data_IF_724105745094
#
_entry.id   IF_724105745094
#
_cell.length_a   1.000
_cell.length_b   1.000
_cell.length_c   1.000
_cell.angle_alpha   90.00
_cell.angle_beta   90.00
_cell.angle_gamma   90.00
#
_symmetry.space_group_name_H-M   'P 1'
#
loop_
_entity.id
_entity.type
_entity.pdbx_description
1 polymer ?
#
# COMPACT_ATOMS: atom_id res chain seq x y z
N UNK A 1 11.56 -30.93 14.15
CA UNK A 1 11.49 -31.00 12.71
C UNK A 1 11.46 -29.19 12.28
N UNK A 2 12.84 -29.24 11.71
CA UNK A 2 12.60 -27.82 11.11
C UNK A 2 11.17 -27.73 10.31
N UNK A 3 10.34 -26.62 11.16
CA UNK A 3 9.04 -25.89 10.03
C UNK A 3 9.52 -25.26 8.19
N UNK A 4 9.54 -25.68 7.77
CA UNK A 4 9.77 -24.84 6.65
C UNK A 4 8.80 -23.66 6.20
N UNK A 5 9.61 -22.67 6.28
CA UNK A 5 8.81 -21.14 6.07
C UNK A 5 7.79 -20.93 4.74
N UNK A 6 7.89 -21.70 3.59
CA UNK A 6 7.41 -21.97 2.37
C UNK A 6 5.99 -22.96 2.83
N UNK A 7 5.36 -23.17 3.29
CA UNK A 7 4.00 -23.95 2.97
C UNK A 7 3.13 -23.86 1.87
N UNK A 8 2.12 -24.05 1.30
CA UNK A 8 1.66 -24.11 0.50
C UNK A 8 0.98 -22.85 1.13
N UNK A 9 0.30 -22.57 1.68
CA UNK A 9 -0.97 -21.37 1.77
C UNK A 9 0.04 -19.81 2.05
N UNK A 10 1.35 -19.81 2.81
CA UNK A 10 2.21 -19.12 2.74
C UNK A 10 2.38 -18.78 1.61
N UNK A 11 3.06 -19.70 0.88
CA UNK A 11 3.74 -19.61 -0.90
C UNK A 11 2.53 -18.82 -1.24
N UNK A 12 1.15 -19.56 -1.30
CA UNK A 12 -0.06 -18.36 -1.84
C UNK A 12 -0.16 -16.99 -1.56
N UNK A 13 -0.11 -17.24 -0.76
CA UNK A 13 0.08 -15.57 -0.37
C UNK A 13 1.23 -14.27 -0.69
N UNK A 14 2.52 -15.27 -0.43
CA UNK A 14 3.28 -14.43 -1.34
C UNK A 14 3.03 -14.18 -2.33
N UNK A 15 2.94 -15.30 -3.74
CA UNK A 15 2.70 -15.29 -4.56
C UNK A 15 1.20 -14.34 -5.18
N UNK A 16 0.23 -14.01 -4.57
CA UNK A 16 -0.77 -13.30 -4.63
C UNK A 16 -0.06 -11.98 -4.60
N UNK A 17 0.29 -11.88 -3.32
CA UNK A 17 0.80 -10.43 -3.12
C UNK A 17 2.11 -10.18 -4.40
N UNK A 18 2.81 -10.50 -4.42
CA UNK A 18 3.63 -10.11 -5.40
C UNK A 18 2.58 -9.79 -6.77
N UNK A 19 1.91 -10.12 -6.95
CA UNK A 19 0.90 -10.12 -8.26
C UNK A 19 0.13 -9.01 -7.96
N UNK A 20 -0.72 -8.65 -7.37
CA UNK A 20 -1.41 -7.74 -6.54
C UNK A 20 -0.47 -6.59 -6.73
N UNK A 21 0.36 -6.53 -5.50
CA UNK A 21 1.13 -5.75 -5.66
C UNK A 21 1.92 -4.60 -6.59
N UNK A 22 1.95 -5.92 -7.33
CA UNK A 22 2.62 -5.20 -8.91
C UNK A 22 1.83 -4.23 -9.69
N UNK A 23 1.02 -5.20 -9.95
CA UNK A 23 -0.45 -4.06 -10.23
C UNK A 23 -0.51 -3.33 -9.98
N UNK A 24 -0.93 -3.17 -8.12
CA UNK A 24 -1.38 -1.77 -7.72
C UNK A 24 -0.08 -0.88 -8.01
N UNK A 25 0.97 -0.55 -7.83
CA UNK A 25 1.98 -0.11 -7.82
C UNK A 25 2.17 0.57 -9.39
N UNK A 26 2.07 -0.26 -10.24
CA UNK A 26 2.07 0.43 -11.55
C UNK A 26 0.75 1.22 -11.55
N UNK A 27 -0.50 0.64 -11.11
CA UNK A 27 -1.68 1.48 -11.32
C UNK A 27 -1.64 3.31 -10.52
N UNK A 28 -0.99 2.73 -9.39
CA UNK A 28 -0.92 4.37 -8.36
C UNK A 28 0.29 5.17 -8.81
N UNK A 29 0.93 4.49 -10.21
CA UNK A 29 1.82 5.77 -10.78
C UNK A 29 1.31 5.92 -11.76
N UNK A 30 0.09 5.53 -12.77
CA UNK A 30 0.10 6.02 -13.86
C UNK A 30 -1.86 6.77 -13.88
N UNK A 31 -2.28 6.33 -12.85
CA UNK A 31 -3.65 6.85 -12.94
C UNK A 31 -3.28 8.24 -12.74
N UNK A 32 -2.53 8.50 -11.12
CA UNK A 32 -2.68 9.79 -11.17
C UNK A 32 -1.55 11.17 -12.47
N UNK A 33 -0.64 10.24 -12.56
CA UNK A 33 -0.04 10.90 -13.72
C UNK A 33 -1.13 11.28 -15.43
N UNK A 34 -1.76 10.11 -15.81
CA UNK A 34 -2.63 10.19 -16.73
C UNK A 34 -3.84 11.55 -16.30
N UNK A 35 -3.98 11.36 -15.21
CA UNK A 35 -5.04 13.07 -14.55
C UNK A 35 -4.00 14.34 -15.06
N UNK A 36 -2.85 14.58 -14.58
CA UNK A 36 -2.16 15.44 -14.99
C UNK A 36 -1.83 16.02 -15.99
N UNK A 37 -1.61 14.53 -17.18
CA UNK A 37 -1.42 14.92 -18.43
C UNK A 37 -2.83 15.55 -19.15
N UNK A 38 -3.89 14.77 -18.86
CA UNK A 38 -5.16 15.54 -19.02
C UNK A 38 -5.88 16.58 -18.83
N UNK A 39 -5.56 16.77 -17.53
CA UNK A 39 -6.13 18.45 -17.09
C UNK A 39 -5.05 19.31 -17.13
N UNK A 40 -4.11 19.15 -17.09
CA UNK A 40 -2.52 20.15 -17.27
C UNK A 40 -2.16 20.66 -16.07
N UNK A 41 -3.31 20.32 -14.93
CA UNK A 41 -3.78 21.45 -13.93
C UNK A 41 -2.95 20.28 -12.62
N UNK A 42 -1.94 21.47 -12.18
CA UNK A 42 -1.00 20.99 -10.48
C UNK A 42 -2.10 20.83 -9.30
N UNK A 43 -3.11 21.91 -9.67
CA UNK A 43 -3.98 21.78 -8.52
C UNK A 43 -4.26 20.93 -8.31
N UNK A 44 -4.98 20.33 -9.56
CA UNK A 44 -6.22 19.32 -9.34
C UNK A 44 -5.64 18.14 -8.97
N UNK A 45 -4.05 17.88 -9.87
CA UNK A 45 -3.55 17.05 -8.97
C UNK A 45 -3.42 16.93 -7.79
N UNK A 46 -2.78 17.87 -7.69
CA UNK A 46 -3.09 17.65 -5.68
C UNK A 46 -3.77 17.56 -4.95
N UNK A 47 -4.74 18.29 -5.48
CA UNK A 47 -6.17 17.95 -5.18
C UNK A 47 -6.56 16.56 -4.79
N UNK A 48 -7.13 16.22 -6.02
CA UNK A 48 -7.37 14.62 -6.34
C UNK A 48 -6.58 13.45 -5.62
N UNK A 49 -5.05 14.03 -5.38
CA UNK A 49 -4.63 12.87 -5.02
C UNK A 49 -4.86 12.44 -3.27
N UNK A 50 -4.73 14.42 -2.93
CA UNK A 50 -4.35 14.02 -1.33
C UNK A 50 -6.12 13.69 -0.76
N UNK A 51 -7.30 14.05 -1.44
CA UNK A 51 -8.76 13.29 -1.45
C UNK A 51 -8.46 12.08 -1.32
N UNK A 52 -7.96 11.30 -2.62
CA UNK A 52 -7.79 10.02 -2.09
C UNK A 52 -7.28 9.13 -1.44
N UNK A 53 -6.30 9.63 -0.27
CA UNK A 53 -5.49 8.97 0.86
C UNK A 53 -6.86 9.26 1.74
N UNK A 54 -7.80 10.21 1.99
CA UNK A 54 -8.86 9.91 3.15
C UNK A 54 -9.58 8.56 3.11
N UNK A 55 -10.04 8.22 2.52
CA UNK A 55 -10.83 6.93 2.40
C UNK A 55 -9.57 5.55 2.78
N UNK A 56 -8.20 6.18 2.25
CA UNK A 56 -7.36 4.88 2.72
C UNK A 56 -6.74 5.01 4.27
N UNK A 57 -7.08 5.97 5.05
CA UNK A 57 -6.72 6.05 6.36
C UNK A 57 -7.92 5.99 7.42
N UNK A 58 -9.04 6.08 6.65
CA UNK A 58 -9.96 6.16 7.69
C UNK A 58 -10.44 4.00 7.15
N UNK A 59 -10.68 3.95 6.40
CA UNK A 59 -10.66 2.27 5.64
C UNK A 59 -9.31 1.50 6.43
N UNK A 60 -7.97 1.74 6.76
CA UNK A 60 -7.44 0.92 6.88
C UNK A 60 -7.48 0.87 8.58
N UNK A 61 -7.92 2.03 9.36
CA UNK A 61 -8.45 1.40 10.97
C UNK A 61 -9.75 0.51 11.00
N UNK A 62 -10.41 0.93 10.02
CA UNK A 62 -11.42 -0.34 9.99
C UNK A 62 -11.33 -1.66 9.36
N UNK A 63 -10.08 -1.65 8.94
CA UNK A 63 -9.51 -3.01 8.55
C UNK A 63 -8.99 -3.86 9.06
N UNK A 64 -8.62 -2.66 9.82
CA UNK A 64 -7.53 -4.34 11.07
C UNK A 64 -8.61 -4.51 11.86
N UNK A 65 -9.70 -4.03 12.54
CA UNK A 65 -10.84 -4.72 13.13
C UNK A 65 -11.70 -5.43 11.92
N UNK A 66 -11.88 -5.29 10.78
CA UNK A 66 -12.14 -5.97 10.08
C UNK A 66 -11.79 -7.43 9.98
N UNK A 67 -10.36 -7.40 9.93
CA UNK A 67 -9.12 -8.22 9.63
C UNK A 67 -9.03 -8.91 11.04
N UNK A 68 -9.94 -8.78 12.24
CA UNK A 68 -9.91 -9.36 13.29
C UNK A 68 -11.05 -10.82 13.60
N UNK A 69 -11.88 -9.73 12.89
CA UNK A 69 -13.63 -10.63 13.08
C UNK A 69 -14.06 -11.33 11.71
N UNK A 70 -13.05 -11.26 10.66
CA UNK A 70 -13.67 -12.24 9.32
C UNK A 70 -12.61 -12.67 9.03
N UNK A 71 -13.02 -14.00 8.34
CA UNK A 71 -11.70 -14.82 7.60
C UNK A 71 -10.77 -13.40 6.57
N UNK A 72 -9.34 -13.67 6.49
CA UNK A 72 -8.47 -13.02 6.65
C UNK A 72 -8.53 -13.05 4.31
N UNK A 73 -8.63 -14.17 4.45
CA UNK A 73 -8.72 -14.82 2.88
C UNK A 73 -10.12 -14.20 2.23
N UNK A 74 -11.22 -14.14 2.83
CA UNK A 74 -12.80 -13.50 2.44
C UNK A 74 -12.17 -12.32 2.22
N UNK A 75 -11.84 -11.41 3.01
CA UNK A 75 -11.23 -10.43 2.61
C UNK A 75 -10.47 -9.65 1.43
N UNK A 76 -9.27 -10.77 1.61
CA UNK A 76 -8.06 -10.42 0.69
C UNK A 76 -9.03 -10.95 -0.97
N UNK A 77 -9.43 -11.70 -1.01
CA UNK A 77 -10.19 -12.50 -2.85
C UNK A 77 -11.48 -11.20 -2.91
N UNK A 78 -11.99 -11.18 -1.85
CA UNK A 78 -13.37 -10.06 -2.21
C UNK A 78 -13.02 -8.42 -2.51
N UNK A 79 -11.21 -7.90 -1.79
CA UNK A 79 -10.98 -6.94 -2.04
C UNK A 79 -10.24 -6.73 -3.36
N UNK A 80 -9.63 -8.05 -3.65
CA UNK A 80 -8.83 -8.04 -5.19
C UNK A 80 -9.97 -8.15 -6.24
N UNK A 81 -10.93 -8.93 -6.57
CA UNK A 81 -12.35 -9.08 -7.23
C UNK A 81 -12.67 -7.47 -7.43
N UNK A 82 -13.22 -6.92 -6.25
CA UNK A 82 -13.34 -5.69 -6.11
C UNK A 82 -12.85 -4.67 -7.47
N UNK A 83 -11.47 -4.89 -6.95
CA UNK A 83 -10.35 -3.75 -7.50
C UNK A 83 -10.39 -4.15 -8.76
N UNK A 84 -10.06 -5.88 -9.43
CA UNK A 84 -10.15 -5.79 -10.98
C UNK A 84 -11.76 -5.16 -11.68
N UNK A 85 -12.78 -5.53 -10.78
CA UNK A 85 -14.10 -4.68 -11.14
C UNK A 85 -14.42 -3.04 -11.05
N UNK A 86 -13.65 -2.11 -10.19
CA UNK A 86 -13.64 -1.20 -10.05
C UNK A 86 -12.83 -0.65 -11.67
N UNK A 87 -11.34 -1.31 -12.08
CA UNK A 87 -10.77 -1.32 -13.11
C UNK A 87 -11.40 -1.25 -14.05
N UNK A 88 -12.18 -2.76 -14.34
CA UNK A 88 -12.88 -2.46 -15.51
C UNK A 88 -14.15 -1.99 -15.52
N UNK A 89 -14.86 -1.13 -14.83
CA UNK A 89 -15.83 -0.18 -15.17
C UNK A 89 -15.08 1.64 -15.61
N UNK A 90 -13.62 1.73 -14.92
CA UNK A 90 -13.09 2.64 -15.03
C UNK A 90 -12.81 2.75 -16.63
N UNK A 91 -11.73 1.19 -17.24
CA UNK A 91 -11.92 1.02 -18.30
C UNK A 91 -13.12 1.61 -19.30
N UNK A 92 -13.83 0.93 -19.21
CA UNK A 92 -15.34 1.16 -20.24
C UNK A 92 -15.88 2.68 -20.23
N UNK A 93 -15.66 3.36 -18.94
CA UNK A 93 -16.25 4.64 -18.44
C UNK A 93 -15.16 6.08 -19.03
N UNK A 94 -13.87 5.54 -19.32
CA UNK A 94 -13.22 6.57 -20.10
C UNK A 94 -13.46 7.01 -21.00
N UNK A 95 -13.28 8.21 -21.22
CA UNK A 95 -14.03 9.25 -22.35
C UNK A 95 -15.27 9.44 -22.18
N UNK A 96 -15.73 8.56 -21.99
CA UNK A 96 -17.44 8.77 -21.91
C UNK A 96 -18.15 9.29 -20.52
N UNK A 97 -17.24 9.70 -19.50
CA UNK A 97 -17.56 10.41 -18.70
C UNK A 97 -16.63 11.58 -18.05
N UNK A 98 -17.28 12.44 -17.66
CA UNK A 98 -16.17 13.41 -17.66
C UNK A 98 -14.90 12.93 -16.51
N UNK A 99 -13.64 13.21 -16.86
CA UNK A 99 -12.49 13.07 -16.41
C UNK A 99 -12.21 13.29 -15.29
N UNK A 100 -12.67 14.23 -14.67
CA UNK A 100 -12.07 14.70 -12.99
C UNK A 100 -12.96 13.91 -12.15
N UNK A 101 -14.43 13.97 -12.23
CA UNK A 101 -15.19 13.17 -10.97
C UNK A 101 -14.65 11.34 -11.47
N UNK A 102 -14.86 10.91 -12.48
CA UNK A 102 -14.38 9.76 -12.93
C UNK A 102 -13.15 9.51 -11.90
N UNK A 103 -11.92 10.09 -11.81
CA UNK A 103 -11.02 10.15 -11.11
C UNK A 103 -10.64 9.96 -9.60
N UNK A 104 -11.37 11.08 -9.23
CA UNK A 104 -12.17 10.96 -7.88
C UNK A 104 -12.78 9.87 -7.53
N UNK A 105 -13.51 9.46 -7.79
CA UNK A 105 -14.26 8.27 -7.44
C UNK A 105 -13.55 6.87 -7.16
N UNK A 106 -12.89 6.75 -8.36
CA UNK A 106 -11.99 5.39 -8.55
C UNK A 106 -10.57 5.66 -8.34
N UNK A 107 -10.20 6.86 -7.68
CA UNK A 107 -9.11 6.72 -6.90
C UNK A 107 -9.09 6.54 -5.91
N UNK A 108 -10.12 7.16 -4.97
CA UNK A 108 -10.48 7.31 -3.38
C UNK A 108 -11.00 5.71 -3.01
N UNK A 109 -11.56 4.98 -4.43
CA UNK A 109 -12.36 3.67 -3.83
C UNK A 109 -10.74 2.40 -3.95
N UNK A 110 -9.53 2.99 -4.85
CA UNK A 110 -8.58 2.05 -4.87
C UNK A 110 -8.01 2.25 -3.92
N UNK A 111 -7.73 3.38 -3.13
CA UNK A 111 -7.11 4.01 -1.93
C UNK A 111 -7.67 3.34 -0.87
N UNK A 112 -8.81 3.59 -0.88
CA UNK A 112 -9.93 2.89 0.17
C UNK A 112 -9.48 1.47 0.79
N UNK A 113 -10.07 0.27 -0.79
CA UNK A 113 -9.26 -0.79 -0.53
C UNK A 113 -7.67 -1.36 0.08
N UNK A 114 -7.02 -0.86 -1.04
CA UNK A 114 -5.59 -0.90 -0.38
C UNK A 114 -5.55 -0.42 1.40
N UNK A 115 -6.19 0.33 2.16
CA UNK A 115 -6.08 0.57 3.27
C UNK A 115 -6.47 -0.63 4.09
N UNK A 116 -7.85 -1.47 3.66
CA UNK A 116 -8.31 -2.49 4.43
C UNK A 116 -7.31 -4.03 3.86
N UNK A 117 -6.98 -3.82 2.45
CA UNK A 117 -6.10 -4.76 1.92
C UNK A 117 -5.01 -5.23 3.09
N UNK A 118 -4.27 -4.40 3.27
CA UNK A 118 -3.22 -4.39 3.86
C UNK A 118 -2.86 -5.24 5.31
N UNK A 119 -3.82 -4.55 6.22
CA UNK A 119 -4.41 -4.54 7.38
C UNK A 119 -4.38 -6.54 7.44
N UNK A 120 -5.12 -6.86 6.56
CA UNK A 120 -5.69 -8.55 6.23
C UNK A 120 -4.41 -9.16 6.07
N UNK A 121 -3.41 -9.12 5.29
CA UNK A 121 -2.46 -9.79 4.74
C UNK A 121 -1.96 -9.92 6.19
N UNK A 122 -1.15 -8.70 6.67
CA UNK A 122 -0.38 -8.68 7.76
C UNK A 122 -0.90 -9.71 9.37
N UNK A 123 -2.25 -9.65 9.36
CA UNK A 123 -3.17 -10.42 10.18
C UNK A 123 -3.28 -11.61 9.79
N UNK A 124 -2.76 -12.50 8.42
CA UNK A 124 -2.74 -13.40 7.88
C UNK A 124 -1.53 -14.34 8.21
N UNK A 125 -0.28 -13.52 8.45
CA UNK A 125 0.95 -14.13 8.46
C UNK A 125 1.28 -14.86 9.53
N UNK A 126 0.62 -14.51 10.75
CA UNK A 126 0.66 -15.07 12.31
C UNK A 126 -0.18 -16.94 12.48
N UNK A 127 -1.25 -16.90 11.27
CA UNK A 127 -1.71 -18.20 10.90
C UNK A 127 -1.13 -19.01 9.73
N UNK A 128 -0.27 -18.47 9.29
CA UNK A 128 0.34 -19.33 8.26
C UNK A 128 1.37 -19.97 8.52
N UNK A 129 2.09 -18.74 9.16
CA UNK A 129 3.40 -19.04 9.70
C UNK A 129 4.06 -19.58 11.30
N UNK A 130 4.97 -20.46 11.86
CA UNK A 130 5.40 -20.68 12.69
C UNK A 130 6.02 -19.97 13.37
N UNK A 131 5.67 -19.79 15.12
CA UNK A 131 6.17 -18.44 15.64
C UNK A 131 7.58 -18.68 15.52
N UNK A 132 8.50 -19.28 15.59
CA UNK A 132 9.54 -19.14 15.56
C UNK A 132 10.11 -18.77 14.35
N UNK A 133 8.78 -18.43 13.06
CA UNK A 133 9.43 -17.81 11.48
C UNK A 133 8.29 -16.56 11.28
N UNK A 134 7.77 -16.05 12.39
CA UNK A 134 7.09 -14.71 11.86
C UNK A 134 7.99 -14.06 11.44
N UNK A 135 9.14 -13.42 12.21
CA UNK A 135 9.83 -12.49 11.69
C UNK A 135 10.44 -12.68 10.34
N UNK A 136 11.03 -13.88 9.83
CA UNK A 136 11.22 -14.07 8.79
C UNK A 136 10.13 -14.28 7.36
N UNK A 137 8.78 -14.33 7.97
CA UNK A 137 7.67 -14.26 7.50
C UNK A 137 7.32 -12.91 6.91
N UNK A 138 6.74 -12.07 8.06
CA UNK A 138 6.71 -10.59 7.81
C UNK A 138 8.20 -9.59 7.01
N UNK A 139 9.52 -10.34 7.17
CA UNK A 139 10.76 -9.94 6.37
C UNK A 139 10.24 -9.93 4.55
N UNK A 140 10.04 -11.39 4.68
CA UNK A 140 9.45 -11.92 3.57
C UNK A 140 7.87 -10.95 2.42
N UNK A 141 7.18 -10.80 3.47
CA UNK A 141 6.03 -9.78 2.65
C UNK A 141 6.67 -8.00 2.60
N UNK A 142 7.33 -7.84 3.88
CA UNK A 142 8.07 -6.21 3.50
C UNK A 142 9.18 -6.23 2.64
N UNK A 143 9.59 -7.08 1.96
CA UNK A 143 10.32 -7.03 0.72
C UNK A 143 9.70 -7.37 -0.47
N UNK A 144 8.49 -8.19 -0.70
CA UNK A 144 7.51 -7.87 -2.02
C UNK A 144 7.40 -6.28 -1.85
N UNK A 145 6.59 -5.98 -0.47
CA UNK A 145 5.97 -4.42 -0.39
C UNK A 145 7.22 -3.38 -1.00
N UNK A 146 8.74 -3.52 -0.86
CA UNK A 146 9.78 -2.61 -1.01
C UNK A 146 9.63 -2.77 -2.69
N UNK A 147 10.27 -3.80 -2.53
CA UNK A 147 10.53 -4.37 -4.67
C UNK A 147 9.31 -4.22 -5.51
N UNK A 148 8.11 -4.17 -4.97
CA UNK A 148 6.79 -3.56 -5.80
C UNK A 148 7.00 -2.08 -5.84
N UNK A 149 7.08 -1.38 -4.91
CA UNK A 149 7.24 -0.14 -4.57
C UNK A 149 8.49 0.37 -5.48
N UNK A 150 9.37 -0.76 -5.53
CA UNK A 150 10.43 0.01 -6.45
C UNK A 150 10.48 0.12 -8.02
N UNK A 151 10.02 -1.56 -8.11
CA UNK A 151 9.89 -1.58 -9.89
C UNK A 151 8.57 -1.34 -10.55
N UNK A 152 7.49 -0.96 -9.77
CA UNK A 152 6.19 -0.43 -10.24
C UNK A 152 5.95 0.64 -10.29
N UNK A 153 6.82 1.74 -10.14
CA UNK A 153 7.07 3.10 -10.82
C UNK A 153 8.08 2.91 -11.90
N UNK A 154 9.01 2.19 -11.90
CA UNK A 154 10.02 2.11 -13.17
C UNK A 154 8.90 1.60 -14.51
N UNK A 155 8.69 0.55 -14.15
CA UNK A 155 7.90 -0.56 -15.31
C UNK A 155 6.57 0.50 -15.36
N UNK A 156 5.64 0.78 -14.64
CA UNK A 156 5.04 2.05 -15.16
C UNK A 156 5.33 2.72 -15.68
N UNK A 157 6.17 3.85 -15.73
CA UNK A 157 6.46 5.02 -16.60
C UNK A 157 6.93 4.70 -17.99
N UNK A 158 7.21 3.04 -17.99
CA UNK A 158 7.79 2.32 -19.23
C UNK A 158 7.00 2.40 -19.96
N UNK A 159 5.98 1.68 -19.66
CA UNK A 159 4.48 1.49 -19.95
C UNK A 159 3.29 2.44 -20.54
N UNK A 160 3.37 3.09 -19.72
CA UNK A 160 2.67 4.62 -20.01
C UNK A 160 3.15 5.29 -21.26
N UNK A 161 4.24 4.99 -21.26
CA UNK A 161 4.74 6.19 -21.98
C UNK A 161 5.11 5.39 -23.46
N UNK A 162 4.80 4.05 -23.78
CA UNK A 162 4.65 3.10 -24.43
C UNK A 162 3.25 3.38 -24.90
N UNK A 163 2.92 2.61 -24.49
CA UNK A 163 1.26 1.45 -24.16
C UNK A 163 -0.05 2.89 -23.78
N UNK A 164 0.16 3.74 -23.48
CA UNK A 164 -0.70 4.41 -22.60
C UNK A 164 -1.46 3.95 -21.52
N UNK A 165 -2.75 4.58 -20.89
CA UNK A 165 -3.06 4.22 -19.76
C UNK A 165 -4.49 2.62 -20.20
N UNK A 166 -4.39 2.62 -20.91
CA UNK A 166 -5.21 1.40 -21.97
C UNK A 166 -4.54 0.16 -21.27
N UNK A 167 -3.83 -0.29 -21.44
CA UNK A 167 -2.66 -1.49 -21.75
C UNK A 167 -2.77 -1.66 -20.06
N UNK A 168 -2.31 -0.34 -19.47
CA UNK A 168 -2.00 -0.42 -17.74
C UNK A 168 -3.13 -1.24 -17.36
N UNK A 169 -4.32 -0.85 -17.51
CA UNK A 169 -5.88 -1.08 -16.79
C UNK A 169 -5.95 -2.86 -16.84
N UNK A 170 -5.72 -2.95 -18.36
CA UNK A 170 -6.13 -4.83 -18.52
C UNK A 170 -5.01 -5.07 -17.77
N UNK A 171 -3.82 -5.44 -17.47
CA UNK A 171 -2.68 -5.56 -17.16
C UNK A 171 -2.81 -5.86 -15.94
N UNK A 172 -3.44 -4.41 -15.10
CA UNK A 172 -3.70 -4.12 -13.80
C UNK A 172 -5.09 -5.75 -13.01
N UNK A 173 -6.25 -5.55 -13.94
CA UNK A 173 -7.15 -5.79 -13.90
C UNK A 173 -7.16 -7.36 -13.75
N UNK A 174 -5.83 -7.75 -15.14
CA UNK A 174 -5.85 -9.34 -14.85
C UNK A 174 -5.01 -9.69 -13.41
N UNK A 175 -3.96 -9.02 -13.24
CA UNK A 175 -3.33 -8.90 -11.83
C UNK A 175 -4.09 -9.56 -10.75
N UNK A 176 -4.90 -8.52 -10.44
CA UNK A 176 -6.21 -8.72 -9.60
C UNK A 176 -7.21 -9.64 -9.63
N UNK A 177 -7.51 -10.47 -10.34
CA UNK A 177 -8.26 -11.42 -10.66
C UNK A 177 -7.49 -12.46 -10.70
N UNK A 178 -6.30 -12.34 -11.03
CA UNK A 178 -5.10 -13.89 -10.90
C UNK A 178 -4.87 -14.47 -9.65
N UNK A 179 -4.76 -12.80 -8.75
CA UNK A 179 -4.24 -13.08 -7.44
C UNK A 179 -5.37 -13.32 -6.58
N UNK A 180 -6.88 -13.00 -7.00
CA UNK A 180 -7.62 -12.77 -5.88
C UNK A 180 -8.25 -14.91 -6.03
N UNK A 181 -8.02 -14.89 -7.84
CA UNK A 181 -8.19 -17.06 -7.62
C UNK A 181 -7.24 -17.67 -7.19
N UNK A 182 -5.99 -16.91 -7.04
CA UNK A 182 -5.02 -18.09 -6.23
C UNK A 182 -5.13 -17.62 -4.96
N UNK A 183 -5.77 -16.95 -4.31
CA UNK A 183 -6.02 -16.29 -2.83
C UNK A 183 -7.49 -17.34 -2.20
N UNK A 184 -8.39 -17.84 -3.41
CA UNK A 184 -9.23 -18.58 -3.01
C UNK A 184 -8.74 -20.38 -2.52
N UNK A 185 -7.68 -20.21 -2.81
CA UNK A 185 -7.23 -21.81 -2.74
C UNK A 185 -6.20 -22.07 -1.50
N UNK A 186 -6.02 -20.61 -0.44
CA UNK A 186 -5.48 -20.19 0.96
C UNK A 186 -6.45 -21.32 1.70
N UNK A 187 -5.81 -21.65 2.53
CA UNK A 187 -6.75 -22.07 3.90
C UNK A 187 -6.23 -21.08 4.97
N UNK A 188 -6.71 -20.64 5.65
CA UNK A 188 -6.55 -19.19 6.69
C UNK A 188 -7.37 -20.70 7.92
N UNK A 189 -6.67 -20.53 8.62
CA UNK A 189 -7.37 -21.04 10.34
C UNK A 189 -8.24 -19.43 11.04
N UNK A 190 -9.87 -19.79 10.98
CA UNK A 190 -10.76 -18.77 11.09
C UNK A 190 -11.76 -19.00 12.60
N UNK A 191 -11.19 -18.71 13.63
CA UNK A 191 -11.79 -19.11 14.96
C UNK A 191 -13.25 -17.45 14.54
N UNK A 192 -14.15 -18.33 14.90
CA UNK A 192 -15.75 -16.67 14.96
C UNK A 192 -15.65 -16.17 16.32
N UNK A 193 -15.16 -14.92 16.45
CA UNK A 193 -15.17 -14.22 17.77
C UNK A 193 -16.48 -13.46 17.58
N UNK A 194 -17.09 -13.61 18.76
CA UNK A 194 -18.79 -13.10 19.21
C UNK A 194 -18.83 -11.76 18.64
N UNK A 195 -19.93 -11.25 17.95
CA UNK A 195 -20.19 -10.07 17.24
C UNK A 195 -20.88 -9.02 17.97
N UNK A 196 -20.17 -8.96 19.28
CA UNK A 196 -20.89 -7.86 20.55
C UNK A 196 -20.96 -6.64 20.60
N UNK A 197 -19.46 -6.21 19.42
CA UNK A 197 -19.85 -4.94 19.76
C UNK A 197 -19.26 -4.01 17.50
N UNK A 198 -20.39 -2.85 17.46
CA UNK A 198 -20.40 -2.47 16.56
C UNK A 198 -18.19 -1.77 16.28
N UNK A 199 -17.78 -2.31 15.18
CA UNK A 199 -16.73 -2.35 14.59
C UNK A 199 -16.38 -0.66 14.97
N UNK A 200 -17.30 0.35 14.65
CA UNK A 200 -16.54 1.57 14.87
C UNK A 200 -16.51 2.39 15.98
N UNK A 201 -17.70 1.84 16.85
CA UNK A 201 -17.10 1.43 18.21
C UNK A 201 -16.53 1.09 18.50
N UNK A 202 -15.70 -0.14 18.38
CA UNK A 202 -14.43 -0.42 18.91
C UNK A 202 -13.48 0.65 18.31
N UNK A 203 -12.96 0.96 17.07
CA UNK A 203 -11.86 2.16 16.49
C UNK A 203 -12.12 3.02 17.39
N UNK A 204 -13.09 3.78 17.53
CA UNK A 204 -13.75 4.99 18.28
C UNK A 204 -12.94 4.52 19.76
N UNK A 205 -13.31 3.92 21.03
CA UNK A 205 -12.48 3.10 22.01
C UNK A 205 -11.25 3.14 22.00
N UNK A 206 -10.75 2.33 21.25
CA UNK A 206 -9.22 1.83 20.80
C UNK A 206 -8.56 3.36 20.78
N UNK A 207 -8.81 4.15 19.33
CA UNK A 207 -8.16 5.49 19.23
C UNK A 207 -7.98 6.07 20.59
N UNK A 208 -9.00 6.62 21.26
CA UNK A 208 -9.26 7.45 22.25
C UNK A 208 -8.49 6.55 23.58
N UNK A 209 -8.27 5.61 23.54
CA UNK A 209 -7.28 4.88 25.61
C UNK A 209 -5.73 5.04 24.60
N UNK A 210 -5.42 4.76 23.07
CA UNK A 210 -4.33 5.21 23.01
C UNK A 210 -3.94 6.53 22.78
N UNK A 211 -4.91 7.75 22.61
CA UNK A 211 -4.18 8.99 22.76
C UNK A 211 -4.42 9.44 24.06
N UNK A 212 -5.31 9.07 24.92
CA UNK A 212 -4.91 9.23 25.87
C UNK A 212 -3.63 8.60 27.26
N UNK A 213 -3.46 7.11 26.54
CA UNK A 213 -2.19 6.60 27.09
C UNK A 213 -0.94 7.94 26.71
N UNK A 214 -0.72 7.73 25.36
CA UNK A 214 0.41 8.67 25.01
C UNK A 214 0.39 10.14 25.51
N UNK A 215 -0.73 10.80 25.47
CA UNK A 215 -1.07 12.31 26.20
C UNK A 215 -0.34 12.01 27.50
N UNK A 216 -0.97 11.23 28.51
CA UNK A 216 -0.67 11.24 30.01
C UNK A 216 0.42 10.39 30.74
N UNK A 217 0.75 9.41 29.48
CA UNK A 217 1.94 8.52 30.08
C UNK A 217 3.04 9.21 29.72
N UNK A 218 3.15 9.01 27.94
CA UNK A 218 4.58 9.53 27.76
C UNK A 218 4.19 10.98 26.68
N UNK A 219 4.20 12.26 27.54
CA UNK A 219 4.52 13.45 26.79
C UNK A 219 4.94 13.94 25.99
N UNK A 220 6.46 13.52 26.39
CA UNK A 220 7.49 13.83 25.28
C UNK A 220 7.53 13.35 23.74
N UNK A 221 6.73 11.64 24.06
CA UNK A 221 6.74 10.80 23.14
C UNK A 221 5.14 11.06 21.89
N UNK A 222 4.54 12.50 22.73
CA UNK A 222 3.17 13.13 21.97
C UNK A 222 4.11 14.01 21.37
N UNK A 223 4.69 14.89 21.86
CA UNK A 223 5.58 16.21 21.10
C UNK A 223 6.43 15.43 19.79
N UNK A 224 7.37 14.42 20.00
CA UNK A 224 7.63 13.64 19.02
C UNK A 224 7.32 13.11 17.93
N UNK A 225 5.82 12.38 18.05
CA UNK A 225 5.22 11.83 17.15
C UNK A 225 4.74 13.06 16.12
N UNK A 226 4.51 13.97 16.84
CA UNK A 226 3.36 15.36 16.10
C UNK A 226 4.62 16.23 15.03
N UNK A 227 5.94 16.39 15.92
CA UNK A 227 6.54 16.91 14.72
C UNK A 227 7.10 16.46 13.93
N UNK A 228 7.31 14.79 14.08
CA UNK A 228 8.06 13.63 12.75
C UNK A 228 6.52 13.59 12.11
N UNK A 229 5.31 13.72 12.02
CA UNK A 229 4.00 13.59 11.96
C UNK A 229 3.94 15.01 10.65
N UNK A 230 4.30 16.09 10.96
CA UNK A 230 4.27 17.40 10.58
C UNK A 230 5.24 17.26 9.55
N UNK A 231 6.66 16.83 9.50
CA UNK A 231 7.74 17.10 8.89
C UNK A 231 7.59 15.76 7.71
N UNK A 232 6.91 14.61 7.98
CA UNK A 232 6.79 13.48 7.02
C UNK A 232 5.54 13.69 6.22
N UNK A 233 4.51 14.78 6.82
CA UNK A 233 3.59 15.33 5.78
C UNK A 233 3.97 16.18 5.22
N UNK A 234 4.95 17.07 5.18
CA UNK A 234 5.28 18.59 4.13
C UNK A 234 6.39 17.35 3.18
N UNK A 235 7.34 16.76 3.53
CA UNK A 235 7.95 15.70 2.51
C UNK A 235 7.08 14.90 2.02
N UNK A 236 5.96 14.10 2.47
CA UNK A 236 5.55 13.57 1.65
C UNK A 236 4.71 14.23 0.60
N UNK A 237 4.19 15.19 1.06
CA UNK A 237 3.28 16.14 -0.15
C UNK A 237 4.45 17.00 -1.52
N UNK A 238 5.88 16.84 -1.19
CA UNK A 238 6.59 17.25 -1.88
C UNK A 238 6.94 16.28 -2.93
N UNK A 239 7.12 14.74 -1.78
CA UNK A 239 7.67 13.89 -3.06
C UNK A 239 6.21 13.48 -3.61
N UNK A 240 5.02 13.23 -3.27
CA UNK A 240 3.97 12.70 -3.91
C UNK A 240 3.57 13.95 -5.70
N UNK A 241 3.42 14.87 -4.72
CA UNK A 241 3.13 15.76 -5.94
C UNK A 241 3.93 16.75 -6.45
N UNK A 242 4.87 17.46 -5.78
CA UNK A 242 5.66 18.09 -6.18
C UNK A 242 6.84 17.52 -7.30
N UNK A 243 7.07 15.95 -7.55
CA UNK A 243 8.47 15.27 -8.44
C UNK A 243 7.44 15.10 -9.27
N UNK A 244 6.19 14.81 -9.69
CA UNK A 244 5.72 14.68 -11.29
C UNK A 244 5.52 15.90 -11.62
N UNK A 245 5.49 16.92 -11.06
CA UNK A 245 4.75 17.88 -11.76
C UNK A 245 6.50 18.83 -11.93
N UNK A 246 7.19 18.97 -11.05
CA UNK A 246 8.65 19.14 -11.48
C UNK A 246 9.38 18.36 -12.83
N UNK A 247 8.55 17.01 -12.92
CA UNK A 247 9.84 16.57 -13.38
C UNK A 247 8.78 16.25 -14.89
N UNK A 248 7.42 16.42 -14.84
CA UNK A 248 7.28 16.28 -16.51
C UNK A 248 6.40 17.74 -16.37
N UNK A 249 5.91 18.91 -16.18
CA UNK A 249 5.99 20.09 -16.07
C UNK A 249 6.88 21.13 -16.14
N UNK A 250 7.43 21.04 -15.35
CA UNK A 250 8.60 22.32 -15.66
C UNK A 250 10.18 21.67 -15.95
N UNK A 251 10.52 20.48 -15.84
CA UNK A 251 11.41 19.94 -16.70
C UNK A 251 11.04 19.68 -17.86
N UNK A 252 10.12 19.07 -18.12
CA UNK A 252 9.40 18.71 -19.87
C UNK A 252 10.05 17.35 -20.22
N UNK A 253 10.19 16.31 -18.88
CA UNK A 253 10.99 15.29 -19.64
C UNK A 253 9.79 14.22 -19.20
N UNK A 254 10.19 12.73 -19.55
CA UNK A 254 9.06 11.90 -20.17
C UNK A 254 8.73 11.12 -18.63
N UNK A 255 7.42 10.41 -18.97
CA UNK A 255 7.43 9.94 -17.47
C UNK A 255 8.06 8.56 -17.39
N UNK A 256 8.22 7.96 -18.43
CA UNK A 256 9.49 7.11 -18.11
C UNK A 256 10.72 8.10 -17.10
N UNK A 257 11.14 8.80 -17.28
CA UNK A 257 12.40 9.82 -16.16
C UNK A 257 11.38 9.98 -15.34
N UNK A 258 10.54 10.20 -14.85
CA UNK A 258 9.87 9.44 -13.39
C UNK A 258 9.69 9.01 -13.02
N UNK A 259 9.20 7.87 -13.79
CA UNK A 259 9.33 6.29 -13.26
C UNK A 259 10.93 6.01 -12.56
N UNK A 260 12.10 6.24 -13.52
CA UNK A 260 13.04 6.16 -12.99
C UNK A 260 13.33 7.25 -11.35
N UNK A 261 13.39 8.18 -11.40
CA UNK A 261 13.17 9.57 -10.31
C UNK A 261 12.75 8.31 -9.03
N UNK A 262 11.54 7.99 -9.27
CA UNK A 262 10.85 7.32 -8.26
C UNK A 262 11.75 5.71 -7.97
N UNK A 263 12.03 5.37 -8.84
CA UNK A 263 12.91 4.44 -8.26
C UNK A 263 13.89 4.35 -7.92
N UNK A 264 14.84 5.30 -8.44
CA UNK A 264 16.34 5.51 -7.69
C UNK A 264 15.75 6.30 -6.14
N UNK A 265 14.27 6.76 -6.00
CA UNK A 265 14.39 7.23 -4.70
C UNK A 265 14.03 6.26 -4.15
N UNK A 266 13.37 4.99 -4.27
CA UNK A 266 13.07 3.72 -3.44
C UNK A 266 14.32 3.08 -3.19
N UNK A 267 15.50 2.92 -4.20
CA UNK A 267 16.68 2.29 -4.23
C UNK A 267 17.56 3.23 -2.95
N UNK A 268 17.28 4.73 -2.92
CA UNK A 268 18.26 5.40 -1.72
C UNK A 268 17.12 4.76 -0.29
N UNK A 269 15.81 4.40 0.30
CA UNK A 269 15.29 4.14 1.14
C UNK A 269 15.94 2.68 1.12
N UNK A 270 15.80 1.76 0.48
CA UNK A 270 16.96 0.56 0.83
C UNK A 270 17.92 0.53 1.12
N UNK A 271 18.79 1.30 0.82
CA UNK A 271 20.41 1.55 0.55
C UNK A 271 20.70 2.03 2.49
N UNK A 272 19.02 3.16 2.53
CA UNK A 272 19.42 3.45 3.78
C UNK A 272 19.56 3.06 5.13
N UNK A 273 18.04 2.35 4.65
CA UNK A 273 17.51 1.40 5.80
C UNK A 273 18.67 0.05 6.33
N UNK A 274 19.89 -0.37 5.13
CA UNK A 274 20.73 -1.43 5.07
C UNK A 274 21.81 -0.95 6.08
N UNK A 275 21.82 0.37 5.58
CA UNK A 275 23.02 1.21 6.16
C UNK A 275 22.41 1.01 7.64
N UNK A 276 21.48 1.84 8.35
CA UNK A 276 20.88 1.93 9.22
C UNK A 276 21.21 0.38 10.42
N UNK A 277 20.21 -0.74 9.70
CA UNK A 277 20.60 -2.09 9.99
C UNK A 277 21.97 -2.72 10.56
N UNK A 278 22.76 -2.14 9.76
CA UNK A 278 24.33 -2.47 9.72
C UNK A 278 24.93 -1.49 11.36
N UNK A 279 24.46 -0.27 10.96
CA UNK A 279 25.32 0.13 12.24
C UNK A 279 24.71 -0.15 13.32
N UNK A 280 23.33 -0.14 13.76
CA UNK A 280 22.87 -1.08 14.94
C UNK A 280 23.41 -2.10 14.90
N UNK A 281 23.64 -3.29 14.76
CA UNK A 281 24.59 -4.20 14.76
C UNK A 281 26.33 -3.75 15.30
N UNK A 282 26.16 -2.56 15.31
CA UNK A 282 27.93 -2.34 14.89
C UNK A 282 27.34 -1.50 16.80
N UNK A 283 26.99 -0.73 16.84
CA UNK A 283 26.42 -0.33 18.47
C UNK A 283 26.05 -1.33 20.04
N UNK A 284 25.60 -2.24 19.02
CA UNK A 284 25.30 -3.43 19.88
C UNK A 284 26.40 -4.63 20.35
N UNK A 285 26.84 -4.25 19.40
CA UNK A 285 28.21 -5.38 19.84
C UNK A 285 29.72 -4.64 20.90
N UNK A 286 29.80 -3.04 20.80
CA UNK A 286 30.28 -2.04 21.43
C UNK A 286 29.36 -2.01 23.18
N UNK A 287 28.71 -2.15 23.30
CA UNK A 287 27.79 -2.16 24.64
C UNK A 287 27.50 -3.63 25.72
N UNK A 288 28.26 -4.59 25.14
CA UNK A 288 28.34 -6.05 25.87
C UNK A 288 29.90 -5.58 26.32
N UNK A 289 30.14 -5.44 27.89
CA UNK A 289 31.04 -5.87 28.50
C UNK A 289 31.02 -7.38 28.75
N UNK A 290 32.33 -7.65 28.45
CA UNK A 290 32.91 -9.38 28.64
C UNK A 290 32.82 -9.21 30.38
#
# INVERSE_FOLDING_TARGET
>A
MQTKLFRRDFTLVVIGQIISLFGNAILRFALPLYLLRETGSSTLFGVVTACSFAPMVILSMVGGVLADRVNKRDIMVGLDFSTAAIIMLFYFSLGKIPTVPLFVVVLMLLYGISGTYQPAVQASVPLLVAKEKLMAGNAVINQVNTLSGLLGPVIGGVMFTLWGIYPILLLSAVCFTFSAIMEIFIHIPHEKRPREVRVFRVVGMDLKESYQFVKTEKPIFFSVVFLVSIFNLVLSAVMIVGTPILITQVLGMSDTMYGFTQGALALGGLCGGILTAMTSFLEVGTFLPT
#
